data_IF_117658058292
#
_entry.id   IF_117658058292
#
_cell.length_a   1.000
_cell.length_b   1.000
_cell.length_c   1.000
_cell.angle_alpha   90.00
_cell.angle_beta   90.00
_cell.angle_gamma   90.00
#
_symmetry.space_group_name_H-M   'P 1'
#
loop_
_entity.id
_entity.type
_entity.pdbx_description
1 polymer ?
#
# COMPACT_ATOMS: atom_id res chain seq x y z
N UNK A 1 -1.71 62.34 -59.47
CA UNK A 1 -1.63 61.30 -57.98
C UNK A 1 -0.75 61.45 -57.26
N UNK A 2 -1.38 61.85 -55.92
CA UNK A 2 -0.72 62.09 -54.89
C UNK A 2 0.38 61.53 -54.64
N UNK A 3 1.96 61.92 -54.33
CA UNK A 3 2.78 61.68 -53.53
C UNK A 3 2.47 60.87 -51.91
N UNK A 4 2.46 59.71 -51.84
CA UNK A 4 2.45 59.44 -50.03
C UNK A 4 3.19 58.07 -50.69
N UNK A 5 4.22 57.83 -48.85
CA UNK A 5 5.16 56.42 -48.76
C UNK A 5 6.38 57.24 -49.34
N UNK A 6 7.11 58.35 -48.98
CA UNK A 6 8.67 58.44 -49.73
C UNK A 6 9.18 58.13 -48.13
N UNK A 7 8.49 58.35 -47.13
CA UNK A 7 9.94 58.43 -46.50
C UNK A 7 9.64 56.80 -45.48
N UNK A 8 9.01 56.11 -45.70
CA UNK A 8 9.12 54.61 -45.17
C UNK A 8 9.95 53.90 -46.61
N UNK A 9 9.69 54.29 -47.79
CA UNK A 9 10.55 53.47 -48.90
C UNK A 9 11.99 54.34 -48.42
N UNK A 10 12.37 55.45 -48.28
CA UNK A 10 13.98 56.14 -47.74
C UNK A 10 14.41 55.08 -46.47
N UNK A 11 13.48 54.88 -45.77
CA UNK A 11 13.80 54.08 -44.41
C UNK A 11 14.23 52.72 -44.87
N UNK A 12 13.63 51.93 -45.64
CA UNK A 12 13.88 50.79 -45.93
C UNK A 12 14.90 50.33 -47.26
N UNK A 13 14.95 51.83 -47.66
CA UNK A 13 16.61 51.98 -49.08
C UNK A 13 17.98 51.89 -47.94
N UNK A 14 17.52 52.84 -47.03
CA UNK A 14 18.66 52.96 -45.57
C UNK A 14 18.97 51.57 -45.18
N UNK A 15 18.31 51.28 -44.68
CA UNK A 15 17.90 49.61 -44.21
C UNK A 15 18.70 48.78 -45.08
N UNK A 16 18.06 48.77 -46.14
CA UNK A 16 19.15 47.79 -47.23
C UNK A 16 20.15 48.15 -47.72
N UNK A 17 20.90 48.96 -47.30
CA UNK A 17 22.30 49.41 -47.26
C UNK A 17 22.26 50.41 -49.02
N UNK A 18 21.42 50.99 -49.08
CA UNK A 18 21.28 51.58 -50.72
C UNK A 18 22.14 52.91 -50.48
N UNK A 19 22.73 53.49 -51.40
CA UNK A 19 23.45 55.11 -51.48
C UNK A 19 22.14 56.01 -52.35
N UNK A 20 21.13 55.93 -51.46
CA UNK A 20 20.46 57.30 -51.67
C UNK A 20 20.36 58.10 -52.87
N UNK A 21 21.11 58.65 -53.19
CA UNK A 21 21.51 59.52 -54.16
C UNK A 21 21.77 58.60 -55.62
N UNK A 22 21.85 57.69 -55.50
CA UNK A 22 22.33 56.64 -56.89
C UNK A 22 20.81 56.39 -56.73
N UNK A 23 20.32 55.84 -56.47
CA UNK A 23 18.87 55.06 -56.02
C UNK A 23 18.14 55.81 -56.78
N UNK A 24 17.84 57.21 -56.07
CA UNK A 24 16.84 57.94 -56.89
C UNK A 24 16.90 58.13 -58.25
N UNK A 25 17.70 58.33 -58.82
CA UNK A 25 18.09 58.10 -60.62
C UNK A 25 17.84 56.84 -61.17
N UNK A 26 17.27 55.75 -60.23
CA UNK A 26 17.08 54.56 -61.01
C UNK A 26 15.94 53.75 -60.54
N UNK A 27 14.78 54.36 -61.04
CA UNK A 27 13.25 54.34 -60.83
C UNK A 27 13.26 52.67 -60.53
N UNK A 28 13.72 51.58 -61.70
CA UNK A 28 13.06 50.17 -61.64
C UNK A 28 13.97 49.49 -60.48
N UNK A 29 14.87 50.08 -59.35
CA UNK A 29 15.74 49.43 -58.49
C UNK A 29 15.35 50.21 -57.10
N UNK A 30 14.05 50.96 -56.89
CA UNK A 30 13.12 51.30 -55.89
C UNK A 30 12.61 50.39 -55.38
N UNK A 31 11.74 49.36 -55.87
CA UNK A 31 10.97 47.99 -55.45
C UNK A 31 12.03 46.82 -54.71
N UNK A 32 12.86 46.79 -55.87
CA UNK A 32 13.98 46.05 -55.51
C UNK A 32 14.62 46.52 -53.76
N UNK A 33 15.33 47.25 -53.71
CA UNK A 33 15.90 47.71 -52.35
C UNK A 33 14.56 48.14 -51.39
N UNK A 34 13.52 48.49 -51.55
CA UNK A 34 12.47 48.50 -50.44
C UNK A 34 11.43 46.61 -50.16
N UNK A 35 12.05 45.54 -51.01
CA UNK A 35 11.63 44.45 -50.39
C UNK A 35 13.02 44.05 -49.63
N UNK A 36 13.96 44.40 -50.10
CA UNK A 36 14.95 43.82 -49.42
C UNK A 36 15.28 44.58 -47.94
N UNK A 37 15.16 46.05 -47.91
CA UNK A 37 14.84 46.50 -46.40
C UNK A 37 13.69 45.94 -45.68
N UNK A 38 12.83 45.57 -46.19
CA UNK A 38 11.63 44.95 -45.37
C UNK A 38 11.78 43.80 -45.15
N UNK A 39 12.48 42.52 -46.22
CA UNK A 39 12.98 41.24 -45.19
C UNK A 39 13.66 41.69 -44.52
N UNK A 40 14.74 42.41 -44.14
CA UNK A 40 15.74 42.35 -42.99
C UNK A 40 15.02 42.95 -42.01
N UNK A 41 14.29 43.94 -42.29
CA UNK A 41 13.47 44.65 -41.14
C UNK A 41 12.08 43.60 -40.32
N UNK A 42 11.62 42.83 -41.22
CA UNK A 42 10.81 41.79 -40.62
C UNK A 42 11.65 40.61 -40.07
N UNK A 43 12.94 39.93 -40.60
CA UNK A 43 14.20 39.04 -39.54
C UNK A 43 14.47 39.73 -38.40
N UNK A 44 14.43 41.12 -38.21
CA UNK A 44 15.22 41.73 -36.49
C UNK A 44 13.50 41.83 -35.63
N UNK A 45 12.47 42.04 -36.42
CA UNK A 45 11.36 42.20 -35.52
C UNK A 45 10.92 40.29 -35.02
N UNK A 46 11.45 39.63 -36.21
CA UNK A 46 10.90 37.84 -35.79
C UNK A 46 12.05 37.91 -34.20
N UNK A 47 13.45 38.42 -34.29
CA UNK A 47 14.12 37.97 -33.75
C UNK A 47 14.02 39.02 -32.00
N UNK A 48 13.41 40.09 -32.39
CA UNK A 48 12.75 40.34 -31.02
C UNK A 48 11.92 40.16 -30.53
N UNK A 49 10.79 39.32 -30.98
CA UNK A 49 10.22 38.78 -30.49
C UNK A 49 10.68 37.15 -29.92
N UNK A 50 11.14 36.64 -30.42
CA UNK A 50 11.99 35.28 -29.93
C UNK A 50 13.04 35.19 -28.77
N UNK A 51 13.44 36.81 -28.98
CA UNK A 51 14.81 37.35 -27.86
C UNK A 51 13.66 37.69 -26.49
N UNK A 52 12.60 38.29 -26.48
CA UNK A 52 12.12 38.98 -25.45
C UNK A 52 11.62 37.77 -25.21
N UNK A 53 10.48 36.67 -26.09
CA UNK A 53 10.32 35.36 -25.21
C UNK A 53 11.35 34.41 -24.72
N UNK A 54 12.69 34.36 -24.87
CA UNK A 54 13.66 33.44 -24.47
C UNK A 54 13.97 33.84 -23.17
N UNK A 55 14.16 35.08 -23.19
CA UNK A 55 14.34 35.93 -22.00
C UNK A 55 13.52 36.03 -20.90
N UNK A 56 12.16 36.43 -21.06
CA UNK A 56 11.34 36.00 -20.06
C UNK A 56 11.08 34.60 -19.57
N UNK A 57 11.39 33.53 -20.50
CA UNK A 57 11.84 31.98 -19.89
C UNK A 57 12.62 32.14 -19.19
N UNK A 58 13.89 32.49 -19.00
CA UNK A 58 15.30 32.10 -18.54
C UNK A 58 15.07 33.20 -16.98
N UNK A 59 14.81 34.51 -17.31
CA UNK A 59 14.24 35.12 -16.00
C UNK A 59 13.72 34.49 -14.93
N UNK A 60 12.40 33.60 -15.26
CA UNK A 60 11.39 33.19 -14.65
C UNK A 60 12.08 31.89 -13.89
N UNK A 61 13.23 31.36 -14.40
CA UNK A 61 13.70 30.08 -13.89
C UNK A 61 14.93 30.57 -12.97
N UNK A 62 15.48 32.11 -13.13
CA UNK A 62 16.99 32.32 -12.63
C UNK A 62 17.01 33.58 -11.33
N UNK A 63 15.91 33.92 -10.48
CA UNK A 63 15.91 35.02 -9.58
C UNK A 63 14.56 35.65 -9.40
N UNK A 64 14.82 35.56 -7.96
CA UNK A 64 13.09 35.96 -6.99
C UNK A 64 12.76 37.59 -6.97
N UNK A 65 13.70 38.11 -8.39
CA UNK A 65 13.32 39.55 -8.44
C UNK A 65 12.90 39.51 -9.84
N UNK A 66 12.34 39.05 -10.49
CA UNK A 66 11.58 38.71 -11.63
C UNK A 66 10.90 39.20 -11.65
N UNK A 67 10.15 40.98 -11.67
CA UNK A 67 9.11 41.14 -11.72
C UNK A 67 9.15 42.89 -12.77
N UNK A 68 10.11 42.60 -14.10
CA UNK A 68 10.46 43.89 -14.41
C UNK A 68 10.23 43.33 -16.25
N UNK A 69 9.08 43.19 -17.24
CA UNK A 69 9.18 42.61 -18.55
C UNK A 69 9.99 43.70 -19.07
N UNK A 70 10.11 44.81 -18.73
CA UNK A 70 11.05 46.25 -19.57
C UNK A 70 12.25 45.38 -19.64
N UNK A 71 12.98 44.54 -18.18
CA UNK A 71 14.40 43.89 -18.81
C UNK A 71 14.34 42.69 -19.89
N UNK A 72 13.26 41.97 -20.04
CA UNK A 72 12.93 41.09 -21.32
C UNK A 72 12.97 41.73 -22.46
N UNK A 73 12.41 42.87 -22.61
CA UNK A 73 12.02 43.29 -23.95
C UNK A 73 13.04 43.84 -24.10
N UNK A 74 14.12 44.97 -23.51
CA UNK A 74 15.58 45.55 -23.32
C UNK A 74 16.40 44.44 -23.94
N UNK A 75 16.95 43.47 -23.66
CA UNK A 75 17.01 41.99 -23.95
C UNK A 75 17.28 41.90 -25.60
N UNK A 76 15.68 41.42 -25.92
CA UNK A 76 15.03 40.95 -26.91
C UNK A 76 15.53 42.29 -27.95
N UNK A 77 15.19 43.51 -27.52
CA UNK A 77 15.55 44.46 -28.27
C UNK A 77 17.49 44.89 -28.53
N UNK A 78 18.27 44.21 -27.62
CA UNK A 78 19.49 44.54 -27.90
C UNK A 78 20.04 43.26 -29.26
N UNK A 79 19.27 41.72 -29.04
CA UNK A 79 19.11 40.79 -29.83
C UNK A 79 18.88 40.92 -31.56
N UNK A 80 17.86 41.57 -31.33
CA UNK A 80 17.18 42.26 -32.65
C UNK A 80 18.22 43.04 -33.44
N UNK A 81 18.48 43.97 -32.88
CA UNK A 81 19.79 44.86 -33.42
C UNK A 81 21.17 44.09 -33.53
N UNK A 82 21.29 43.31 -33.38
CA UNK A 82 22.62 42.35 -33.18
C UNK A 82 22.26 41.84 -34.16
N UNK A 83 21.18 41.08 -34.96
CA UNK A 83 20.93 40.34 -35.97
C UNK A 83 20.37 41.10 -37.06
N UNK A 84 20.13 42.27 -36.67
CA UNK A 84 20.11 43.63 -38.11
C UNK A 84 21.35 43.88 -38.23
N UNK A 85 22.39 44.24 -37.63
CA UNK A 85 23.66 44.44 -37.60
C UNK A 85 24.03 43.40 -38.79
N UNK A 86 24.01 42.36 -38.14
CA UNK A 86 24.71 40.94 -39.04
C UNK A 86 23.87 40.83 -40.48
N UNK A 87 22.38 40.96 -40.36
CA UNK A 87 21.96 41.11 -41.95
C UNK A 87 22.45 41.87 -42.84
N UNK A 88 22.36 43.40 -41.96
CA UNK A 88 22.69 44.73 -42.96
C UNK A 88 24.31 44.44 -43.38
N UNK A 89 25.37 44.01 -42.66
CA UNK A 89 26.51 43.99 -42.65
C UNK A 89 27.04 42.86 -44.01
N UNK A 90 26.18 41.37 -44.11
CA UNK A 90 26.05 40.55 -45.18
C UNK A 90 25.39 41.19 -46.47
N UNK A 91 24.50 42.12 -46.18
CA UNK A 91 23.86 42.20 -47.83
C UNK A 91 24.83 43.50 -48.19
N UNK A 92 25.95 44.21 -47.41
CA UNK A 92 26.22 45.50 -47.79
C UNK A 92 28.17 44.47 -48.54
N UNK A 93 28.52 43.70 -47.79
CA UNK A 93 29.57 43.01 -48.09
C UNK A 93 29.72 42.38 -49.25
N UNK A 94 28.59 41.55 -49.73
CA UNK A 94 28.44 40.80 -51.01
C UNK A 94 28.13 41.73 -51.86
N UNK A 95 29.83 42.14 -52.68
CA UNK A 95 30.62 42.77 -54.03
C UNK A 95 30.18 42.09 -55.11
N UNK A 96 29.39 42.50 -56.20
CA UNK A 96 28.99 42.46 -57.49
C UNK A 96 30.64 42.65 -58.53
N UNK A 97 30.43 41.11 -58.53
CA UNK A 97 31.54 41.48 -59.79
C UNK A 97 30.20 41.94 -61.10
N UNK A 98 30.99 43.06 -61.95
CA UNK A 98 30.08 43.88 -62.40
C UNK A 98 30.09 43.36 -64.09
N UNK A 99 30.82 42.13 -64.67
CA UNK A 99 30.75 41.38 -65.90
C UNK A 99 29.79 40.40 -66.58
N UNK A 100 28.70 39.61 -65.25
CA UNK A 100 28.00 38.73 -65.63
C UNK A 100 26.57 39.27 -65.49
N UNK A 101 25.91 39.41 -66.96
CA UNK A 101 24.52 39.61 -67.17
C UNK A 101 23.69 39.14 -66.53
N UNK A 102 23.74 37.65 -66.00
CA UNK A 102 22.70 37.01 -64.99
C UNK A 102 22.63 36.97 -63.53
N UNK A 103 22.23 38.04 -62.83
CA UNK A 103 22.52 38.34 -61.12
C UNK A 103 22.02 37.06 -60.22
N UNK A 104 22.24 36.46 -60.18
CA UNK A 104 21.78 35.46 -59.37
C UNK A 104 21.34 35.51 -57.55
N UNK A 105 19.89 35.98 -57.78
CA UNK A 105 19.60 36.30 -56.48
C UNK A 105 19.67 35.36 -55.53
N UNK A 106 19.59 33.95 -55.76
CA UNK A 106 19.82 32.84 -55.12
C UNK A 106 20.93 32.27 -54.75
N UNK A 107 22.29 33.25 -54.79
CA UNK A 107 23.50 33.39 -53.93
C UNK A 107 23.67 33.69 -52.73
N UNK A 108 22.88 34.77 -52.68
CA UNK A 108 22.33 35.86 -51.24
C UNK A 108 21.58 35.12 -50.52
N UNK A 109 20.90 34.66 -50.77
CA UNK A 109 19.57 33.58 -50.02
C UNK A 109 20.38 32.52 -49.78
N UNK A 110 20.86 31.96 -50.41
CA UNK A 110 21.92 30.54 -50.07
C UNK A 110 22.01 30.68 -48.90
N UNK A 111 23.56 31.46 -48.87
CA UNK A 111 24.07 31.64 -48.33
C UNK A 111 23.66 31.84 -46.60
N UNK A 112 22.64 32.72 -46.77
CA UNK A 112 21.52 33.09 -45.17
C UNK A 112 20.80 31.89 -44.62
N UNK A 113 20.51 30.93 -45.63
CA UNK A 113 20.16 30.00 -44.91
C UNK A 113 20.94 28.98 -44.68
N UNK A 114 22.38 28.50 -45.04
CA UNK A 114 23.49 27.98 -44.71
C UNK A 114 23.56 28.23 -43.22
N UNK A 115 24.05 29.55 -43.00
CA UNK A 115 24.14 30.34 -41.62
C UNK A 115 23.47 30.20 -40.46
N UNK A 116 21.97 30.60 -41.20
CA UNK A 116 20.80 30.09 -39.92
C UNK A 116 21.10 29.13 -39.55
N UNK A 117 20.96 28.11 -40.73
CA UNK A 117 20.87 26.58 -39.94
C UNK A 117 21.92 26.23 -39.07
N UNK A 118 23.04 26.90 -39.39
CA UNK A 118 24.04 26.37 -38.06
C UNK A 118 23.78 26.52 -36.70
N UNK A 119 23.71 28.29 -37.24
CA UNK A 119 23.09 29.30 -35.78
C UNK A 119 21.91 28.06 -34.96
N UNK A 120 20.57 27.90 -35.80
CA UNK A 120 19.63 26.80 -35.29
C UNK A 120 20.14 26.01 -34.57
N UNK A 121 21.13 25.10 -35.31
CA UNK A 121 21.82 23.91 -34.25
C UNK A 121 22.59 24.04 -33.77
N UNK A 122 22.94 25.02 -33.20
CA UNK A 122 23.95 25.34 -32.13
C UNK A 122 23.09 25.83 -30.84
N UNK A 123 21.97 26.83 -31.10
CA UNK A 123 21.18 27.19 -29.89
C UNK A 123 20.00 25.79 -29.68
N UNK A 124 19.79 24.81 -30.57
CA UNK A 124 18.62 23.99 -30.45
C UNK A 124 19.31 22.93 -29.16
N UNK A 125 20.66 22.15 -28.90
CA UNK A 125 21.37 21.69 -28.30
C UNK A 125 21.17 21.87 -27.04
N UNK A 126 21.24 23.46 -26.43
CA UNK A 126 21.38 23.61 -25.45
C UNK A 126 20.31 24.09 -24.76
N UNK A 127 18.73 24.42 -25.74
CA UNK A 127 17.87 24.82 -25.25
C UNK A 127 17.20 23.06 -24.87
N UNK A 128 17.24 22.28 -25.61
CA UNK A 128 17.06 21.02 -25.33
C UNK A 128 17.22 20.09 -23.94
N UNK A 129 18.79 20.23 -23.81
CA UNK A 129 18.92 20.05 -22.27
C UNK A 129 18.47 20.54 -21.07
N UNK A 130 17.87 22.05 -21.32
CA UNK A 130 17.17 22.82 -20.53
C UNK A 130 16.15 22.65 -20.56
N UNK A 131 15.04 21.87 -21.51
CA UNK A 131 13.48 21.91 -21.31
C UNK A 131 13.65 20.26 -20.95
N UNK A 132 14.40 19.39 -21.31
CA UNK A 132 14.25 18.34 -20.81
C UNK A 132 15.25 17.18 -19.73
N UNK A 133 15.69 18.76 -19.01
CA UNK A 133 16.44 18.71 -17.02
C UNK A 133 15.07 18.57 -16.45
N UNK A 134 13.68 19.43 -16.38
CA UNK A 134 12.64 18.65 -15.51
C UNK A 134 12.15 17.95 -15.88
N UNK A 135 12.22 16.87 -17.23
CA UNK A 135 11.76 15.17 -17.02
C UNK A 135 12.82 14.60 -16.86
N UNK A 136 13.98 15.05 -16.96
CA UNK A 136 14.99 14.04 -16.07
C UNK A 136 14.62 13.54 -14.67
N UNK A 137 14.56 14.95 -14.06
CA UNK A 137 14.66 15.12 -12.57
C UNK A 137 13.29 14.56 -12.45
N UNK A 138 12.05 13.98 -12.90
CA UNK A 138 11.03 13.41 -13.09
C UNK A 138 11.28 12.05 -12.91
N UNK A 139 12.28 11.37 -13.45
CA UNK A 139 11.85 10.25 -14.12
C UNK A 139 13.41 9.74 -13.01
N UNK A 140 14.45 10.22 -12.50
CA UNK A 140 15.18 10.18 -11.44
C UNK A 140 14.88 9.48 -10.32
N UNK A 141 13.67 9.99 -9.39
CA UNK A 141 13.16 9.37 -8.57
C UNK A 141 12.53 7.98 -9.09
N UNK A 142 11.74 8.12 -10.21
CA UNK A 142 11.69 6.47 -10.26
C UNK A 142 12.68 5.45 -10.78
N UNK A 143 13.60 6.11 -11.09
CA UNK A 143 15.39 5.11 -11.25
C UNK A 143 15.97 4.68 -10.06
N UNK A 144 16.44 5.38 -9.20
CA UNK A 144 16.34 5.20 -7.74
C UNK A 144 15.37 4.68 -6.74
N UNK A 145 14.40 4.46 -7.01
CA UNK A 145 12.96 3.96 -6.40
C UNK A 145 13.02 2.12 -6.95
N UNK A 146 13.43 2.10 -8.45
CA UNK A 146 14.00 0.83 -8.66
C UNK A 146 15.01 0.57 -8.33
N UNK A 147 16.37 1.07 -8.54
CA UNK A 147 17.68 0.47 -8.39
C UNK A 147 17.41 0.15 -6.59
N UNK A 148 16.76 0.98 -5.66
CA UNK A 148 16.94 0.62 -4.35
C UNK A 148 15.85 -0.75 -3.60
N UNK A 149 14.72 -0.88 -5.28
CA UNK A 149 14.36 -2.20 -5.13
C UNK A 149 14.91 -3.67 -5.57
N UNK A 150 15.81 -3.70 -6.13
CA UNK A 150 16.42 -4.36 -7.09
C UNK A 150 17.32 -4.68 -5.76
N UNK A 151 18.17 -3.96 -5.40
CA UNK A 151 19.45 -4.01 -4.01
C UNK A 151 18.73 -5.10 -3.16
N UNK A 152 17.20 -4.43 -2.53
CA UNK A 152 16.25 -4.37 -1.23
C UNK A 152 15.88 -6.62 -1.64
N UNK A 153 15.54 -6.45 -2.86
CA UNK A 153 15.50 -8.04 -3.41
C UNK A 153 16.56 -8.66 -3.30
N UNK A 154 17.69 -8.25 -3.68
CA UNK A 154 19.03 -8.75 -3.65
C UNK A 154 19.55 -9.18 -2.01
N UNK A 155 19.49 -7.85 -1.27
CA UNK A 155 19.67 -8.26 -0.02
C UNK A 155 18.51 -9.60 0.66
N UNK A 156 17.13 -9.32 0.39
CA UNK A 156 16.08 -10.56 1.16
C UNK A 156 16.22 -11.50 0.12
N UNK A 157 16.97 -12.00 -0.52
CA UNK A 157 17.33 -13.55 -1.05
C UNK A 157 18.60 -14.22 -0.58
N UNK A 158 19.69 -13.44 -0.26
CA UNK A 158 21.21 -13.10 0.52
C UNK A 158 20.83 -13.61 1.88
N UNK A 159 19.85 -12.95 1.87
CA UNK A 159 19.61 -13.27 3.59
C UNK A 159 18.66 -14.29 4.47
N UNK A 160 18.20 -15.07 3.27
CA UNK A 160 17.51 -16.53 3.66
C UNK A 160 15.97 -16.06 4.00
N UNK A 161 15.53 -14.71 4.05
CA UNK A 161 14.53 -14.36 4.98
C UNK A 161 13.34 -15.54 4.69
N UNK A 162 12.93 -15.33 3.28
CA UNK A 162 12.40 -16.01 2.70
C UNK A 162 11.50 -17.49 2.79
N UNK A 163 13.47 -17.92 2.93
CA UNK A 163 13.20 -19.61 3.74
C UNK A 163 12.96 -20.06 5.33
N UNK A 164 13.51 -18.60 5.85
CA UNK A 164 12.72 -18.17 7.22
C UNK A 164 11.36 -18.16 7.27
N UNK A 165 10.77 -17.45 6.61
CA UNK A 165 9.46 -17.19 6.67
C UNK A 165 8.56 -18.52 6.60
N UNK A 166 8.78 -19.24 5.39
CA UNK A 166 7.94 -20.58 5.09
C UNK A 166 8.44 -21.44 6.34
N UNK A 167 9.92 -21.88 6.98
CA UNK A 167 9.87 -22.81 7.98
C UNK A 167 9.21 -21.82 9.15
N UNK A 168 8.86 -21.17 9.13
CA UNK A 168 7.97 -20.43 10.61
C UNK A 168 6.11 -20.88 9.99
N UNK A 169 5.88 -20.92 8.75
CA UNK A 169 4.74 -20.90 8.49
C UNK A 169 4.61 -22.56 8.43
N UNK A 170 5.49 -23.59 7.97
CA UNK A 170 5.21 -24.65 8.65
C UNK A 170 5.27 -25.17 10.07
N UNK A 171 6.01 -24.49 10.49
CA UNK A 171 5.70 -24.74 11.78
C UNK A 171 4.71 -24.91 12.64
N UNK A 172 4.16 -23.44 12.09
CA UNK A 172 2.78 -23.26 12.73
C UNK A 172 1.33 -24.14 12.37
N UNK A 173 1.72 -24.82 11.23
CA UNK A 173 1.35 -25.92 10.49
C UNK A 173 1.01 -26.99 11.18
N UNK A 174 2.08 -27.21 11.81
CA UNK A 174 2.48 -28.34 12.96
C UNK A 174 2.09 -28.32 14.24
N UNK A 175 2.10 -27.04 14.46
CA UNK A 175 2.06 -26.92 15.92
C UNK A 175 0.39 -26.61 16.36
N UNK A 176 -0.26 -26.01 15.09
CA UNK A 176 -1.65 -26.64 15.21
C UNK A 176 -2.01 -27.72 15.19
N UNK A 177 -1.53 -28.62 13.86
CA UNK A 177 -1.64 -30.27 14.25
C UNK A 177 -1.68 -30.74 15.67
N UNK A 178 -0.57 -30.66 16.39
CA UNK A 178 -0.48 -30.63 18.16
C UNK A 178 -1.79 -30.65 18.43
N UNK A 179 -1.80 -29.54 18.48
CA UNK A 179 -2.50 -28.57 19.34
C UNK A 179 -4.32 -29.35 19.08
N UNK A 180 -4.32 -29.62 17.88
CA UNK A 180 -6.15 -30.76 17.15
C UNK A 180 -5.65 -32.12 17.98
N UNK A 181 -4.31 -32.83 17.80
CA UNK A 181 -4.00 -34.19 18.47
C UNK A 181 -4.29 -33.90 19.90
N UNK A 182 -3.65 -32.80 20.81
CA UNK A 182 -3.72 -33.05 22.08
C UNK A 182 -4.98 -32.97 23.11
N UNK A 183 -5.70 -31.70 22.36
CA UNK A 183 -7.13 -31.79 22.41
C UNK A 183 -8.20 -32.75 22.13
N UNK A 184 -7.71 -33.73 20.82
CA UNK A 184 -8.06 -35.34 20.89
C UNK A 184 -8.09 -36.20 21.63
N UNK A 185 -6.32 -36.38 22.15
CA UNK A 185 -6.24 -36.98 23.63
C UNK A 185 -6.95 -36.59 25.25
N UNK A 186 -6.82 -35.39 25.07
CA UNK A 186 -7.59 -34.69 26.51
C UNK A 186 -9.26 -35.31 26.25
N UNK A 187 -9.91 -35.29 25.25
CA UNK A 187 -11.25 -35.60 24.87
C UNK A 187 -11.34 -37.45 25.42
N UNK A 188 -9.85 -38.11 24.75
CA UNK A 188 -10.00 -39.57 25.20
C UNK A 188 -9.78 -39.62 26.29
N UNK A 189 -8.90 -38.78 26.98
CA UNK A 189 -8.32 -39.18 28.38
C UNK A 189 -9.83 -38.96 29.26
N UNK A 190 -10.67 -37.83 29.10
CA UNK A 190 -12.09 -37.54 29.96
C UNK A 190 -13.02 -38.81 29.83
N UNK A 191 -13.12 -39.34 28.49
CA UNK A 191 -14.06 -40.12 28.00
C UNK A 191 -13.23 -41.46 28.99
N UNK A 192 -12.21 -42.02 29.05
CA UNK A 192 -11.49 -42.83 29.86
C UNK A 192 -12.05 -43.10 31.22
N UNK A 193 -11.45 -41.65 32.01
CA UNK A 193 -11.73 -41.34 33.16
C UNK A 193 -13.71 -41.58 33.30
N UNK A 194 -14.25 -41.42 32.85
CA UNK A 194 -16.10 -41.29 33.01
C UNK A 194 -16.18 -42.74 33.09
N UNK A 195 -15.63 -43.32 31.61
CA UNK A 195 -15.66 -45.03 31.93
C UNK A 195 -15.27 -45.54 33.22
N UNK A 196 -14.11 -45.50 33.76
CA UNK A 196 -13.68 -46.10 34.82
C UNK A 196 -14.25 -46.04 36.31
N UNK A 197 -14.63 -44.54 36.15
CA UNK A 197 -15.74 -43.84 37.13
C UNK A 197 -17.03 -44.66 37.26
N UNK A 198 -17.66 -44.50 36.49
CA UNK A 198 -18.77 -45.46 35.98
C UNK A 198 -18.25 -47.19 36.31
N UNK A 199 -17.48 -47.43 36.31
CA UNK A 199 -17.25 -48.69 36.10
C UNK A 199 -16.62 -49.57 38.17
N UNK A 200 -15.94 -47.77 38.63
CA UNK A 200 -16.23 -48.47 39.93
C UNK A 200 -17.64 -48.00 40.94
N UNK A 201 -18.24 -47.51 40.20
CA UNK A 201 -19.10 -46.92 40.71
C UNK A 201 -20.35 -48.95 40.55
N UNK A 202 -19.86 -48.96 39.24
CA UNK A 202 -20.86 -50.44 39.28
C UNK A 202 -20.25 -51.57 39.96
N UNK A 203 -18.81 -51.12 40.24
CA UNK A 203 -18.09 -52.41 41.10
C UNK A 203 -18.74 -51.76 42.62
N UNK A 204 -19.02 -50.57 43.20
CA UNK A 204 -19.03 -50.37 44.65
C UNK A 204 -20.95 -50.61 44.78
N UNK A 205 -21.56 -50.20 43.46
CA UNK A 205 -23.03 -50.50 43.73
C UNK A 205 -23.80 -51.33 42.60
N UNK A 206 -23.25 -52.82 42.66
CA UNK A 206 -23.54 -53.48 41.53
C UNK A 206 -25.35 -53.31 41.01
N UNK A 207 -25.63 -52.91 40.10
CA UNK A 207 -26.96 -52.71 39.75
C UNK A 207 -27.67 -54.50 39.11
N UNK A 208 -27.08 -55.41 40.18
CA UNK A 208 -28.07 -56.71 40.15
C UNK A 208 -29.29 -56.59 40.60
N UNK A 209 -30.09 -57.17 40.18
CA UNK A 209 -32.04 -57.13 40.44
C UNK A 209 -31.72 -58.01 41.90
N UNK A 210 -30.62 -58.54 42.62
CA UNK A 210 -30.71 -58.94 43.98
C UNK A 210 -30.02 -58.27 45.03
N UNK A 211 -28.98 -57.47 44.24
CA UNK A 211 -28.48 -55.74 45.32
C UNK A 211 -29.61 -54.80 45.54
N UNK A 212 -30.37 -54.30 44.28
CA UNK A 212 -31.49 -53.43 44.29
C UNK A 212 -32.34 -54.12 45.74
N UNK A 213 -32.43 -55.27 45.35
CA UNK A 213 -33.73 -55.79 46.76
C UNK A 213 -33.49 -55.52 48.01
N UNK A 214 -31.99 -56.02 48.10
CA UNK A 214 -31.42 -56.22 49.54
C UNK A 214 -31.12 -54.49 49.92
N UNK A 215 -31.03 -53.60 49.26
CA UNK A 215 -30.32 -52.24 49.31
C UNK A 215 -32.11 -51.78 50.02
N UNK A 216 -32.98 -51.96 49.13
CA UNK A 216 -34.15 -51.57 49.47
C UNK A 216 -34.78 -52.18 50.77
N UNK A 217 -34.75 -53.29 51.05
CA UNK A 217 -35.43 -53.55 52.43
C UNK A 217 -34.11 -53.53 53.30
N UNK A 218 -32.74 -52.82 53.30
CA UNK A 218 -32.02 -52.18 54.23
C UNK A 218 -32.37 -50.55 54.01
N UNK A 219 -32.93 -50.09 53.55
CA UNK A 219 -33.60 -48.72 53.17
C UNK A 219 -34.63 -48.07 53.83
N UNK A 220 -35.62 -49.84 53.89
CA UNK A 220 -37.13 -49.56 54.57
C UNK A 220 -36.91 -49.85 55.95
N UNK A 221 -35.85 -50.44 56.41
CA UNK A 221 -35.68 -50.94 57.97
C UNK A 221 -34.81 -49.70 58.73
N UNK A 222 -34.14 -49.44 57.87
CA UNK A 222 -33.34 -47.90 57.98
C UNK A 222 -34.66 -46.76 58.74
N UNK A 223 -35.29 -46.98 57.68
CA UNK A 223 -36.53 -45.67 57.71
C UNK A 223 -37.83 -45.99 59.23
N UNK A 224 -37.74 -47.36 59.11
CA UNK A 224 -38.98 -48.38 60.47
C UNK A 224 -38.08 -47.60 61.49
N UNK A 225 -36.73 -47.84 61.30
CA UNK A 225 -35.85 -47.69 62.65
C UNK A 225 -35.82 -46.41 62.90
N UNK A 226 -35.89 -45.18 62.39
CA UNK A 226 -35.33 -44.11 62.47
C UNK A 226 -37.03 -43.29 63.14
N UNK A 227 -38.23 -44.12 62.81
CA UNK A 227 -39.48 -43.71 63.08
C UNK A 227 -39.80 -44.29 64.60
N UNK A 228 -39.39 -45.69 65.03
CA UNK A 228 -39.59 -45.94 66.36
C UNK A 228 -38.13 -45.29 67.05
N UNK A 229 -37.37 -45.15 66.69
CA UNK A 229 -36.43 -43.82 67.08
C UNK A 229 -37.34 -43.38 67.99
N UNK A 230 -37.55 -42.75 67.15
CA UNK A 230 -38.66 -41.01 66.95
C UNK A 230 -39.61 -41.01 68.09
N UNK A 231 -40.40 -42.09 67.78
CA UNK A 231 -41.02 -42.62 69.11
C UNK A 231 -41.52 -42.81 69.69
N UNK A 232 -39.62 -43.67 70.28
CA UNK A 232 -39.28 -43.79 71.82
C UNK A 232 -39.18 -42.32 72.38
N UNK A 233 -38.08 -41.50 71.31
CA UNK A 233 -37.81 -40.48 72.28
C UNK A 233 -38.89 -39.36 72.28
N UNK A 234 -40.00 -39.64 71.52
CA UNK A 234 -41.21 -38.66 72.02
C UNK A 234 -41.71 -39.17 73.51
N UNK A 235 -41.88 -40.65 73.52
CA UNK A 235 -42.75 -41.45 74.61
C UNK A 235 -41.77 -40.91 76.06
N UNK A 236 -40.05 -40.75 76.22
CA UNK A 236 -39.33 -40.84 76.69
C UNK A 236 -39.59 -39.08 77.45
N UNK A 237 -39.89 -38.24 76.77
CA UNK A 237 -40.10 -37.30 77.17
C UNK A 237 -41.12 -36.71 77.64
N UNK A 238 -42.21 -37.57 78.09
CA UNK A 238 -43.51 -37.25 78.64
C UNK A 238 -43.44 -37.10 80.19
N UNK A 239 -44.42 -36.17 80.66
CA UNK A 239 -44.24 -36.14 81.74
C UNK A 239 -44.57 -37.38 83.30
N UNK A 240 -45.18 -38.28 82.62
CA UNK A 240 -44.82 -39.58 83.07
C UNK A 240 -44.80 -40.65 81.89
N UNK A 241 -43.32 -41.34 81.38
CA UNK A 241 -43.29 -41.74 80.49
C UNK A 241 -43.76 -43.68 81.00
N UNK A 242 -44.49 -44.25 79.94
CA UNK A 242 -44.62 -46.02 79.99
C UNK A 242 -43.45 -46.43 79.88
N UNK A 243 -43.09 -47.29 80.92
CA UNK A 243 -41.92 -48.53 80.64
C UNK A 243 -42.66 -49.70 79.70
N UNK A 244 -43.62 -50.00 79.59
CA UNK A 244 -44.12 -50.71 79.07
C UNK A 244 -44.25 -50.40 77.46
N UNK A 245 -44.49 -49.66 77.03
CA UNK A 245 -44.54 -48.52 75.88
C UNK A 245 -43.16 -48.60 75.27
N UNK A 246 -41.98 -47.91 75.91
CA UNK A 246 -40.52 -47.76 75.64
C UNK A 246 -39.78 -48.80 75.89
N UNK A 247 -40.26 -50.02 76.48
CA UNK A 247 -39.50 -51.77 76.82
C UNK A 247 -40.22 -51.96 75.15
N UNK A 248 -41.27 -51.81 74.59
CA UNK A 248 -41.93 -52.46 73.23
C UNK A 248 -41.23 -51.50 71.80
N UNK A 249 -40.64 -49.86 72.40
CA UNK A 249 -40.04 -49.52 71.27
C UNK A 249 -38.83 -49.80 70.81
N UNK A 250 -37.92 -49.97 72.31
CA UNK A 250 -36.92 -50.99 72.43
C UNK A 250 -36.56 -52.28 71.58
N UNK A 251 -37.16 -52.90 71.60
CA UNK A 251 -37.45 -54.58 71.23
C UNK A 251 -37.46 -54.12 69.32
N UNK A 252 -38.41 -53.40 69.14
CA UNK A 252 -38.82 -52.96 67.48
C UNK A 252 -37.55 -52.70 66.95
N UNK A 253 -36.76 -51.59 67.82
CA UNK A 253 -35.56 -50.99 67.30
C UNK A 253 -34.56 -51.84 67.26
N UNK A 254 -34.32 -52.99 67.98
CA UNK A 254 -33.58 -54.25 68.42
C UNK A 254 -33.78 -54.90 67.00
N UNK A 255 -35.28 -55.53 66.94
CA UNK A 255 -35.88 -56.07 65.57
C UNK A 255 -35.11 -55.31 64.41
N UNK A 256 -35.37 -54.10 63.88
CA UNK A 256 -34.97 -53.43 62.87
C UNK A 256 -33.48 -53.21 62.55
N UNK A 257 -32.57 -53.07 63.84
CA UNK A 257 -31.52 -52.86 63.88
C UNK A 257 -30.81 -54.62 63.25
N UNK A 258 -31.30 -56.03 63.52
CA UNK A 258 -31.19 -56.74 63.43
C UNK A 258 -31.14 -57.01 61.63
N UNK A 259 -32.56 -56.42 61.33
CA UNK A 259 -32.68 -56.00 60.07
C UNK A 259 -32.19 -55.72 59.04
N UNK A 260 -31.95 -54.36 59.68
CA UNK A 260 -30.70 -53.87 58.76
C UNK A 260 -29.22 -54.34 58.73
N UNK A 261 -28.91 -55.19 59.62
CA UNK A 261 -27.54 -55.75 59.78
C UNK A 261 -27.93 -57.22 58.52
N UNK A 262 -29.06 -57.68 58.80
CA UNK A 262 -29.14 -58.92 57.65
C UNK A 262 -29.26 -58.43 56.42
N UNK A 263 -29.75 -57.18 56.22
CA UNK A 263 -29.84 -56.56 54.71
C UNK A 263 -28.41 -56.33 54.33
N UNK A 264 -27.77 -55.24 55.36
CA UNK A 264 -26.61 -55.27 55.09
C UNK A 264 -25.60 -56.43 54.61
N UNK A 265 -25.77 -57.56 54.70
CA UNK A 265 -24.56 -58.94 54.93
C UNK A 265 -25.60 -59.50 53.40
N UNK A 266 -26.96 -59.39 52.95
CA UNK A 266 -27.27 -59.92 51.85
C UNK A 266 -26.84 -58.67 50.50
N UNK A 267 -26.50 -57.26 51.08
CA UNK A 267 -26.14 -56.21 49.87
C UNK A 267 -24.67 -56.81 49.48
N UNK A 268 -24.15 -57.39 50.97
CA UNK A 268 -22.53 -57.77 50.75
C UNK A 268 -22.20 -58.74 49.85
N UNK A 269 -23.42 -59.68 50.01
CA UNK A 269 -23.13 -61.62 49.50
C UNK A 269 -23.50 -60.85 47.89
N UNK A 270 -24.59 -60.04 47.38
CA UNK A 270 -24.79 -60.03 46.66
C UNK A 270 -23.66 -59.18 45.45
N UNK A 271 -23.43 -58.20 46.23
CA UNK A 271 -22.48 -57.42 45.75
C UNK A 271 -21.05 -58.34 45.17
N UNK A 272 -20.61 -59.65 45.66
CA UNK A 272 -19.28 -60.68 45.93
C UNK A 272 -19.90 -61.03 44.61
N UNK A 273 -21.43 -61.73 44.49
CA UNK A 273 -21.78 -62.52 43.19
C UNK A 273 -21.59 -61.97 41.93
N UNK A 274 -22.22 -60.87 42.33
CA UNK A 274 -22.16 -59.86 40.94
C UNK A 274 -20.46 -59.52 40.29
N UNK A 275 -19.43 -59.55 41.15
CA UNK A 275 -18.12 -59.60 40.53
C UNK A 275 -17.47 -60.60 40.43
N UNK A 276 -17.99 -61.78 40.57
CA UNK A 276 -18.06 -62.96 40.19
C UNK A 276 -18.35 -63.16 39.03
N UNK A 277 -19.39 -62.72 38.96
CA UNK A 277 -19.80 -63.05 37.12
C UNK A 277 -19.55 -62.20 36.35
N UNK A 278 -19.26 -61.60 36.49
CA UNK A 278 -18.28 -60.45 35.58
C UNK A 278 -17.07 -60.45 35.32
N UNK A 279 -16.29 -60.99 36.13
CA UNK A 279 -14.90 -61.79 36.11
C UNK A 279 -15.03 -62.63 34.74
N UNK A 280 -15.68 -63.58 34.58
CA UNK A 280 -15.59 -64.59 34.03
C UNK A 280 -16.30 -64.33 32.08
N UNK A 281 -16.65 -63.19 31.97
CA UNK A 281 -17.07 -62.64 30.51
C UNK A 281 -15.69 -61.79 29.97
#
# INVERSE_FOLDING_TARGET
>A
MKYMNNDFQHLLWNIAGAEIPILEKCRTDHKKFSVIGATILMTAFIALCAGTSAAWYFTQKGTDDSGNFGWSFLFGLIWAILIFCIDRSLVITLKKDPTKKRQTIIVPLLSRAALAIVVAFMVSIPLELVIFEDYISANEENFEANQISILGRQLKDNSGEDMLSTRISNADSTLSKLRAESLKLEGEINSLQARIDKLEDEKNYPNSSEYNVAKLKYDNSLQAYNNVSANYNAENRKQYPSQSILNKYQSEMSTYQSQKATAQQNMDSAASNWKAKNKQK
#
